data_IF_198395968124
#
_entry.id   IF_198395968124
#
_cell.length_a   1.000
_cell.length_b   1.000
_cell.length_c   1.000
_cell.angle_alpha   90.00
_cell.angle_beta   90.00
_cell.angle_gamma   90.00
#
_symmetry.space_group_name_H-M   'P 1'
#
loop_
_entity.id
_entity.type
_entity.pdbx_description
1 polymer ?
#
# COMPACT_ATOMS: atom_id res chain seq x y z
N UNK A 1 -11.46 -10.63 22.38
CA UNK A 1 -10.31 -9.66 21.99
C UNK A 1 -10.77 -8.96 21.02
N UNK A 2 -11.13 -7.48 21.09
CA UNK A 2 -11.63 -6.41 20.00
C UNK A 2 -10.64 -6.44 19.00
N UNK A 3 -10.69 -6.99 17.74
CA UNK A 3 -9.82 -6.73 16.48
C UNK A 3 -9.95 -5.79 16.17
N UNK A 4 -10.16 -4.96 17.01
CA UNK A 4 -11.07 -3.24 15.84
C UNK A 4 -9.34 -2.34 15.66
N UNK A 5 -9.32 -2.22 14.31
CA UNK A 5 -8.22 -1.72 13.84
C UNK A 5 -6.77 -2.32 13.73
N UNK A 6 -6.63 -3.76 13.72
CA UNK A 6 -5.06 -4.35 14.07
C UNK A 6 -4.42 -4.21 12.81
N UNK A 7 -5.36 -3.68 11.78
CA UNK A 7 -4.90 -3.70 10.46
C UNK A 7 -3.66 -2.76 10.00
N UNK A 8 -4.82 -1.43 10.61
CA UNK A 8 -3.63 -0.22 10.71
C UNK A 8 -2.36 -0.23 11.02
N UNK A 9 -2.62 -0.71 12.76
CA UNK A 9 -1.17 -1.16 12.79
C UNK A 9 -0.07 -2.07 12.19
N UNK A 10 -0.45 -3.15 12.13
CA UNK A 10 0.13 -4.22 11.04
C UNK A 10 0.37 -3.24 9.71
N UNK A 11 0.16 -2.76 9.15
CA UNK A 11 -0.19 -1.46 7.60
C UNK A 11 1.00 -1.02 8.32
N UNK A 12 0.86 0.41 9.34
CA UNK A 12 1.95 0.63 9.99
C UNK A 12 3.26 0.45 10.12
N UNK A 13 3.32 -0.55 11.16
CA UNK A 13 4.70 -1.36 11.43
C UNK A 13 5.52 -2.36 9.81
N UNK A 14 4.89 -2.01 9.19
CA UNK A 14 5.38 -2.76 7.50
C UNK A 14 6.07 -1.47 7.28
N UNK A 15 5.59 -0.80 7.00
CA UNK A 15 6.09 0.48 6.38
C UNK A 15 7.15 0.98 7.32
N UNK A 16 7.10 1.10 8.03
CA UNK A 16 8.33 1.64 9.35
C UNK A 16 9.62 0.40 9.06
N UNK A 17 9.31 -0.82 8.84
CA UNK A 17 10.18 -1.71 8.81
C UNK A 17 10.97 -1.67 7.64
N UNK A 18 10.13 -1.22 6.38
CA UNK A 18 10.43 -0.83 4.94
C UNK A 18 11.40 0.24 5.12
N UNK A 19 10.73 1.21 5.26
CA UNK A 19 11.63 2.58 5.60
C UNK A 19 13.43 2.09 6.29
N UNK A 20 13.22 1.39 7.65
CA UNK A 20 14.31 1.15 8.14
C UNK A 20 15.52 0.65 7.78
N UNK A 21 14.70 -0.42 6.94
CA UNK A 21 15.54 -1.34 5.73
C UNK A 21 16.37 -0.38 4.41
N UNK A 22 15.93 0.75 4.47
CA UNK A 22 16.09 1.93 3.66
C UNK A 22 15.59 1.10 2.06
N UNK A 23 14.59 0.27 1.71
CA UNK A 23 13.81 -0.33 0.80
C UNK A 23 12.87 0.25 0.17
N UNK A 24 12.47 1.46 1.33
CA UNK A 24 10.99 2.17 0.91
C UNK A 24 11.03 3.22 -1.25
N UNK A 25 12.10 3.15 -0.95
CA UNK A 25 12.57 3.91 -2.24
C UNK A 25 12.42 2.77 -3.70
N UNK A 26 12.81 1.83 -3.66
CA UNK A 26 13.00 0.64 -4.27
C UNK A 26 11.70 -0.42 -4.88
N UNK A 27 10.82 -0.20 -3.86
CA UNK A 27 9.40 -0.68 -3.51
C UNK A 27 8.22 -0.13 -4.24
N UNK A 28 7.19 -0.99 -4.57
CA UNK A 28 5.65 -0.17 -4.74
C UNK A 28 5.06 -0.55 -3.81
N UNK A 29 4.51 -0.02 -2.91
CA UNK A 29 3.42 -0.24 -1.75
C UNK A 29 2.31 -0.07 -1.76
N UNK A 30 1.60 -1.60 -1.64
CA UNK A 30 0.07 -1.06 -2.35
C UNK A 30 -0.71 -2.01 -0.75
N UNK A 31 -1.81 -1.61 -0.88
CA UNK A 31 -2.32 -2.42 0.29
C UNK A 31 -3.72 -2.13 0.13
N UNK A 32 -4.98 -3.28 0.45
CA UNK A 32 -6.26 -3.31 0.00
C UNK A 32 -7.32 -4.10 1.13
N UNK A 33 -8.55 -4.16 1.00
CA UNK A 33 -9.15 -4.59 1.85
C UNK A 33 -10.74 -3.91 2.25
N UNK A 34 -11.78 -4.41 2.57
CA UNK A 34 -13.08 -3.77 2.92
C UNK A 34 -13.12 -2.33 3.34
N UNK A 35 -12.20 -2.53 4.21
CA UNK A 35 -11.78 -0.75 5.20
C UNK A 35 -10.37 -0.43 5.36
N UNK A 36 -10.22 -0.48 3.80
CA UNK A 36 -8.91 0.88 3.45
C UNK A 36 -9.73 1.43 2.32
N UNK A 37 -9.37 2.71 2.37
CA UNK A 37 -9.90 3.70 1.31
C UNK A 37 -8.44 3.82 0.51
N UNK A 38 -7.91 4.71 -0.29
CA UNK A 38 -7.04 5.58 -1.10
C UNK A 38 -6.32 6.38 -0.07
N UNK A 39 -7.49 7.24 0.52
CA UNK A 39 -6.63 8.05 1.36
C UNK A 39 -5.93 7.75 2.67
N UNK A 40 -6.53 6.32 3.35
CA UNK A 40 -5.85 5.56 4.61
C UNK A 40 -4.46 5.09 3.97
N UNK A 41 -4.82 4.91 2.81
CA UNK A 41 -3.72 3.82 2.85
C UNK A 41 -2.13 5.22 2.62
N UNK A 42 -2.23 6.04 2.04
CA UNK A 42 -1.19 7.15 1.80
C UNK A 42 -0.94 8.01 2.70
N UNK A 43 -1.79 8.02 3.88
CA UNK A 43 -1.88 9.14 5.19
C UNK A 43 -0.73 7.98 6.15
N UNK A 44 -0.88 6.57 5.90
CA UNK A 44 0.28 5.05 6.31
C UNK A 44 0.95 4.59 5.27
N UNK A 45 1.47 5.77 4.47
CA UNK A 45 3.05 5.78 3.39
C UNK A 45 2.64 4.61 2.86
N UNK A 46 1.72 4.00 2.03
CA UNK A 46 1.54 3.38 0.86
C UNK A 46 1.11 4.28 -0.39
N UNK A 47 1.48 3.58 -1.43
CA UNK A 47 1.36 4.61 -2.62
C UNK A 47 0.01 4.21 -3.03
N UNK A 48 -0.70 3.49 -2.75
CA UNK A 48 -2.61 3.05 -2.99
C UNK A 48 -2.82 2.22 -2.06
N UNK A 49 -4.28 2.59 -2.14
CA UNK A 49 -5.09 1.47 -1.15
C UNK A 49 -6.00 1.14 -1.90
N UNK A 50 -6.98 0.26 -2.01
CA UNK A 50 -7.62 -0.86 -2.70
C UNK A 50 -9.10 -1.01 -1.64
N UNK A 51 -9.88 -0.38 -1.95
CA UNK A 51 -11.00 -0.95 -1.33
C UNK A 51 -12.09 -1.76 -1.76
N UNK A 52 -13.24 -1.72 -1.56
CA UNK A 52 -14.31 -3.25 -2.10
C UNK A 52 -14.63 -2.39 -3.25
N UNK A 53 -14.87 -3.16 -4.58
CA UNK A 53 -14.76 -2.69 -5.87
C UNK A 53 -13.42 -2.59 -6.36
N UNK A 54 -12.43 -2.88 -5.81
CA UNK A 54 -11.32 -2.98 -6.83
C UNK A 54 -11.02 -4.48 -7.29
N UNK A 55 -10.58 -4.22 -8.23
CA UNK A 55 -10.42 -5.62 -8.99
C UNK A 55 -8.98 -5.93 -9.59
N UNK A 56 -8.53 -6.97 -10.27
CA UNK A 56 -6.91 -7.28 -10.22
C UNK A 56 -6.57 -5.99 -11.61
N UNK A 57 -7.23 -5.78 -12.49
CA UNK A 57 -6.98 -5.22 -13.12
C UNK A 57 -6.56 -3.76 -12.67
N UNK A 58 -7.42 -3.12 -11.75
CA UNK A 58 -6.88 -1.87 -11.26
C UNK A 58 -6.00 -1.58 -10.02
N UNK A 59 -5.42 -2.89 -9.90
CA UNK A 59 -3.90 -2.73 -8.98
C UNK A 59 -3.15 -3.35 -9.84
N UNK A 60 -3.20 -4.04 -11.19
CA UNK A 60 -2.02 -3.97 -12.33
C UNK A 60 -1.83 -2.76 -13.18
N UNK A 61 -3.03 -2.32 -13.70
CA UNK A 61 -2.60 -0.96 -14.39
C UNK A 61 -2.22 0.42 -13.10
N UNK A 62 -2.27 0.10 -11.81
CA UNK A 62 -1.33 1.48 -11.07
C UNK A 62 0.25 0.68 -11.00
N UNK A 63 0.58 -0.58 -10.57
CA UNK A 63 1.69 -1.05 -10.37
C UNK A 63 2.53 -0.64 -11.75
N UNK A 64 2.09 -1.20 -13.26
CA UNK A 64 2.95 -0.61 -14.38
C UNK A 64 3.33 0.62 -14.32
N UNK A 65 1.87 1.43 -13.90
CA UNK A 65 2.47 2.95 -14.14
C UNK A 65 3.28 3.32 -13.09
N UNK A 66 3.55 2.87 -11.81
CA UNK A 66 4.64 3.40 -11.27
C UNK A 66 5.89 2.80 -11.50
N UNK A 67 5.69 1.60 -11.71
CA UNK A 67 7.23 1.26 -12.38
C UNK A 67 8.06 2.11 -13.24
N UNK A 68 6.98 2.36 -14.60
CA UNK A 68 7.65 3.26 -15.40
C UNK A 68 7.82 4.62 -15.08
N UNK A 69 6.70 5.38 -14.11
CA UNK A 69 6.99 6.99 -13.44
C UNK A 69 8.40 6.80 -12.81
N UNK A 70 8.78 5.89 -11.93
CA UNK A 70 10.22 5.04 -10.80
C UNK A 70 11.29 4.60 -11.28
N UNK A 71 11.40 4.43 -12.95
CA UNK A 71 12.24 3.72 -13.38
C UNK A 71 12.87 2.66 -13.18
N UNK A 72 12.22 1.67 -12.80
CA UNK A 72 12.29 0.78 -11.65
C UNK A 72 12.71 -0.56 -13.01
N UNK A 73 12.68 -0.68 -13.94
CA UNK A 73 13.01 -1.22 -15.16
C UNK A 73 14.54 -0.43 -16.14
#
# INVERSE_FOLDING_TARGET
>A
VTQKNIHISNLTQLVEMVEAEGLRDKLILVCGGPRISHELAQELGYDAGFGTGSYANHVASFVVKQIVQRNLI
#
